data_IF_328802483143
#
_entry.id   IF_328802483143
#
_cell.length_a   1.000
_cell.length_b   1.000
_cell.length_c   1.000
_cell.angle_alpha   90.00
_cell.angle_beta   90.00
_cell.angle_gamma   90.00
#
_symmetry.space_group_name_H-M   'P 1'
#
loop_
_entity.id
_entity.type
_entity.pdbx_description
1 polymer ?
#
# COMPACT_ATOMS: atom_id res chain seq x y z
N UNK A 1 4.91 -9.23 -16.34
CA UNK A 1 5.80 -8.68 -15.05
C UNK A 1 7.34 -8.72 -14.76
N UNK A 2 7.98 -7.21 -14.91
CA UNK A 2 9.24 -7.26 -14.95
C UNK A 2 10.22 -7.16 -13.37
N UNK A 3 10.95 -8.13 -13.31
CA UNK A 3 11.44 -8.53 -11.61
C UNK A 3 12.57 -7.45 -12.10
N UNK A 4 12.58 -6.00 -11.14
CA UNK A 4 14.04 -5.39 -11.64
C UNK A 4 14.61 -5.14 -10.12
N UNK A 5 15.94 -5.40 -10.22
CA UNK A 5 16.63 -5.32 -8.86
C UNK A 5 17.48 -3.77 -8.92
N UNK A 6 16.81 -3.45 -7.95
CA UNK A 6 17.58 -2.07 -7.76
C UNK A 6 18.85 -1.62 -7.40
N UNK A 7 20.04 -0.98 -8.08
CA UNK A 7 21.36 -0.32 -8.41
C UNK A 7 22.07 -0.27 -6.32
N UNK A 8 22.68 -0.53 -6.04
CA UNK A 8 22.71 -0.86 -4.71
C UNK A 8 23.35 0.94 -4.30
N UNK A 9 22.83 1.78 -4.22
CA UNK A 9 23.24 3.40 -3.76
C UNK A 9 23.13 3.74 -3.05
N UNK A 10 22.65 3.06 -2.27
CA UNK A 10 22.73 2.95 -0.10
C UNK A 10 22.13 1.58 -0.18
N UNK A 11 22.78 1.06 1.30
CA UNK A 11 22.56 0.23 2.04
C UNK A 11 21.12 -0.16 2.07
N UNK A 12 20.02 0.81 2.26
CA UNK A 12 18.96 0.24 2.41
C UNK A 12 17.99 -0.05 0.94
N UNK A 13 18.85 0.08 -0.14
CA UNK A 13 18.27 -0.36 -1.37
C UNK A 13 18.79 -1.37 -1.92
N UNK A 14 20.14 -1.78 -1.14
CA UNK A 14 20.56 -3.09 -1.49
C UNK A 14 20.16 -4.38 -1.97
N UNK A 15 19.14 -4.54 -1.09
CA UNK A 15 18.03 -6.05 -1.21
C UNK A 15 16.62 -6.08 -1.65
N UNK A 16 16.75 -4.23 -2.16
CA UNK A 16 15.24 -4.30 -2.72
C UNK A 16 15.21 -5.16 -4.35
N UNK A 17 14.06 -5.32 -4.38
CA UNK A 17 13.46 -6.42 -5.45
C UNK A 17 12.38 -5.36 -5.68
N UNK A 18 11.94 -4.37 -7.10
CA UNK A 18 10.69 -3.99 -7.15
C UNK A 18 9.85 -5.16 -8.51
N UNK A 19 8.99 -5.07 -8.32
CA UNK A 19 8.07 -5.67 -9.42
C UNK A 19 7.82 -4.11 -10.24
N UNK A 20 8.03 -4.06 -11.65
CA UNK A 20 7.47 -3.33 -12.34
C UNK A 20 6.38 -3.57 -13.31
N UNK A 21 5.08 -2.88 -13.51
CA UNK A 21 4.04 -3.40 -14.35
C UNK A 21 3.67 -2.31 -15.13
N UNK A 22 4.38 -2.00 -16.57
CA UNK A 22 4.04 -1.11 -17.66
C UNK A 22 3.05 -1.30 -18.17
N UNK A 23 1.90 -2.01 -17.46
CA UNK A 23 0.56 -1.94 -18.44
C UNK A 23 -0.37 -0.97 -17.35
N UNK A 24 0.27 -0.88 -16.19
CA UNK A 24 -0.58 -0.26 -15.18
C UNK A 24 -0.46 1.27 -15.72
N UNK A 25 -2.14 1.83 -15.61
CA UNK A 25 -2.61 2.91 -15.78
C UNK A 25 -2.08 4.23 -14.53
N UNK A 26 -1.61 4.97 -14.89
CA UNK A 26 -0.48 6.27 -14.57
C UNK A 26 -1.02 7.09 -14.31
N UNK A 27 -2.42 7.98 -14.11
CA UNK A 27 -3.70 8.69 -14.04
C UNK A 27 -3.97 8.16 -12.70
N UNK A 28 -4.96 9.23 -12.43
CA UNK A 28 -5.41 8.42 -11.09
C UNK A 28 -6.99 7.69 -11.56
N UNK A 29 -7.11 6.94 -10.36
CA UNK A 29 -8.35 6.13 -10.37
C UNK A 29 -9.69 6.75 -10.51
N UNK A 30 -10.09 6.01 -11.03
CA UNK A 30 -11.73 6.59 -11.30
C UNK A 30 -12.85 6.57 -10.54
N UNK A 31 -12.97 8.21 -10.19
CA UNK A 31 -13.65 8.55 -8.95
C UNK A 31 -14.61 8.59 -8.21
N UNK A 32 -15.69 8.26 -9.14
CA UNK A 32 -16.99 7.73 -9.15
C UNK A 32 -16.83 5.94 -8.17
N UNK A 33 -15.96 5.04 -8.64
CA UNK A 33 -16.02 3.55 -7.91
C UNK A 33 -14.83 4.01 -6.65
N UNK A 34 -14.70 4.65 -6.31
CA UNK A 34 -13.56 5.25 -5.09
C UNK A 34 -14.69 5.22 -4.14
N UNK A 35 -14.09 4.49 -2.94
CA UNK A 35 -14.36 4.81 -1.45
C UNK A 35 -13.48 5.47 -0.30
N UNK A 36 -13.96 5.87 0.35
CA UNK A 36 -12.86 6.14 1.68
C UNK A 36 -12.83 5.06 3.00
N UNK A 37 -11.52 4.42 2.51
CA UNK A 37 -11.11 3.58 3.36
C UNK A 37 -10.27 3.63 4.97
N UNK A 38 -11.35 4.19 6.29
CA UNK A 38 -10.42 4.64 7.27
C UNK A 38 -9.40 2.58 7.55
N UNK A 39 -8.66 3.22 7.85
CA UNK A 39 -7.62 2.24 8.74
C UNK A 39 -8.29 2.05 10.79
N UNK A 40 -8.06 1.00 10.70
CA UNK A 40 -8.62 0.70 12.03
C UNK A 40 -7.17 0.61 12.96
N UNK A 41 -6.42 0.43 12.52
CA UNK A 41 -4.95 0.30 13.43
C UNK A 41 -4.63 -0.30 14.34
N UNK A 42 -5.30 -1.70 13.85
CA UNK A 42 -5.20 -2.73 14.87
C UNK A 42 -6.27 -2.84 15.96
N UNK A 43 -6.99 -1.72 15.76
CA UNK A 43 -8.24 -1.67 17.16
C UNK A 43 -9.77 -1.94 16.73
N UNK A 44 -9.97 -2.26 18.17
CA UNK A 44 -11.87 -2.93 17.74
C UNK A 44 -12.60 -1.25 18.36
N UNK A 45 -14.00 -1.52 18.45
CA UNK A 45 -15.05 -0.81 18.54
C UNK A 45 -14.81 -0.50 20.08
N UNK A 46 -14.17 -0.87 20.94
CA UNK A 46 -14.18 -0.66 22.26
C UNK A 46 -12.55 0.48 22.78
N UNK A 47 -11.77 0.27 21.45
CA UNK A 47 -10.60 1.08 21.11
C UNK A 47 -9.26 0.71 22.08
N UNK A 48 -9.44 -0.64 22.23
CA UNK A 48 -8.48 -1.99 22.56
C UNK A 48 -7.46 -2.15 20.95
N UNK A 49 -6.28 -2.48 21.15
CA UNK A 49 -5.82 -2.67 20.40
C UNK A 49 -6.26 -4.52 20.34
N UNK A 50 -6.49 -4.91 19.67
CA UNK A 50 -6.89 -6.33 19.56
C UNK A 50 -5.63 -7.01 18.81
N UNK A 51 -4.74 -6.42 17.53
CA UNK A 51 -3.94 -7.32 16.91
C UNK A 51 -2.89 -5.86 17.03
N UNK A 52 -1.65 -6.73 16.84
CA UNK A 52 -0.41 -5.99 17.55
C UNK A 52 0.40 -5.75 15.84
N UNK A 53 0.98 -5.13 15.49
CA UNK A 53 1.79 -4.81 14.25
C UNK A 53 1.00 -4.08 12.88
N UNK A 54 -0.25 -3.89 13.63
CA UNK A 54 -1.56 -3.29 12.89
C UNK A 54 -1.24 -1.48 12.68
N UNK A 55 -0.54 -0.55 12.07
CA UNK A 55 -0.63 0.61 12.66
C UNK A 55 0.49 1.15 11.44
N UNK A 56 -0.01 2.52 10.83
CA UNK A 56 0.48 3.36 9.92
C UNK A 56 0.15 2.91 8.36
N UNK A 57 1.40 3.48 7.36
CA UNK A 57 0.98 3.06 6.07
C UNK A 57 0.18 3.71 5.27
N UNK A 58 0.61 3.95 4.07
CA UNK A 58 -0.31 5.00 3.14
C UNK A 58 -1.71 4.92 3.51
N UNK A 59 -2.38 5.78 3.10
CA UNK A 59 -4.13 5.50 3.30
C UNK A 59 -4.71 4.70 1.71
N UNK A 60 -5.25 4.24 1.80
CA UNK A 60 -5.90 3.18 0.76
C UNK A 60 -7.08 3.76 0.66
N UNK A 61 -7.83 3.87 -0.82
CA UNK A 61 -8.96 4.03 -1.57
C UNK A 61 -9.61 2.18 -1.46
N UNK A 62 -10.61 2.42 -1.35
CA UNK A 62 -11.07 0.72 -1.77
C UNK A 62 -11.44 1.12 -2.99
N UNK A 63 -11.40 0.19 -4.09
CA UNK A 63 -12.28 0.09 -5.36
C UNK A 63 -13.50 -0.57 -4.55
N UNK A 64 -14.82 0.41 -4.74
CA UNK A 64 -15.85 -0.62 -5.11
C UNK A 64 -16.26 -1.48 -5.99
N UNK A 65 -17.58 -2.34 -5.17
CA UNK A 65 -18.00 -3.90 -5.60
C UNK A 65 -17.92 -4.19 -6.98
#
# INVERSE_FOLDING_TARGET
MAVVKCKPTSPGRRHVVKVVNPELHKGKPFAPLLEKNSKSGGRNNNGRITTRHIGGGPQAGLPYC
#
